data_IF_970682755184
#
_entry.id   IF_970682755184
#
_cell.length_a   1.000
_cell.length_b   1.000
_cell.length_c   1.000
_cell.angle_alpha   90.00
_cell.angle_beta   90.00
_cell.angle_gamma   90.00
#
_symmetry.space_group_name_H-M   'P 1'
#
loop_
_entity.id
_entity.type
_entity.pdbx_description
1 polymer ?
#
# COMPACT_ATOMS: atom_id res chain seq x y z
N UNK A 1 -24.70 11.90 -54.60
CA UNK A 1 -24.65 10.81 -53.43
C UNK A 1 -23.39 10.71 -52.88
N UNK A 2 -23.45 11.22 -51.34
CA UNK A 2 -22.27 11.10 -50.94
C UNK A 2 -20.88 11.27 -50.80
N UNK A 3 -20.12 12.13 -50.87
CA UNK A 3 -18.84 12.67 -50.01
C UNK A 3 -18.56 12.04 -49.05
N UNK A 4 -17.98 10.73 -48.82
CA UNK A 4 -16.87 9.85 -47.50
C UNK A 4 -15.87 10.54 -47.06
N UNK A 5 -15.90 11.72 -46.38
CA UNK A 5 -14.86 12.24 -45.32
C UNK A 5 -13.94 11.23 -44.41
N UNK A 6 -13.15 10.76 -44.63
CA UNK A 6 -12.58 9.72 -43.68
C UNK A 6 -11.93 10.35 -42.54
N UNK A 7 -12.64 10.70 -41.28
CA UNK A 7 -11.60 11.24 -40.47
C UNK A 7 -11.28 10.24 -39.63
N UNK A 8 -9.73 10.25 -39.59
CA UNK A 8 -8.74 9.52 -39.13
C UNK A 8 -8.80 10.48 -37.25
N UNK A 9 -9.30 9.60 -36.56
CA UNK A 9 -9.46 10.24 -34.98
C UNK A 9 -8.02 9.83 -34.79
N UNK A 10 -7.39 10.90 -34.90
CA UNK A 10 -6.21 10.76 -33.30
C UNK A 10 -5.99 10.35 -32.47
N UNK A 11 -6.68 9.84 -31.63
CA UNK A 11 -6.29 9.19 -30.25
C UNK A 11 -5.42 9.37 -29.53
N UNK A 12 -5.12 10.70 -29.16
CA UNK A 12 -3.63 11.16 -28.61
C UNK A 12 -4.45 10.03 -27.17
N UNK A 13 -3.43 9.47 -27.23
CA UNK A 13 -3.13 8.99 -25.46
C UNK A 13 -2.65 9.99 -24.49
N UNK A 14 -3.93 11.00 -24.10
CA UNK A 14 -3.37 11.89 -23.05
C UNK A 14 -3.49 11.16 -21.65
N UNK A 15 -2.59 10.02 -21.54
CA UNK A 15 -2.37 9.84 -20.30
C UNK A 15 -2.13 11.14 -19.27
N UNK A 16 -2.95 11.27 -18.72
CA UNK A 16 -2.91 12.56 -18.00
C UNK A 16 -3.24 11.61 -15.95
N UNK A 17 -1.91 11.20 -16.00
CA UNK A 17 -1.05 11.20 -15.16
C UNK A 17 -1.78 12.07 -14.08
N UNK A 18 -3.33 12.81 -13.50
CA UNK A 18 -3.67 13.55 -12.42
C UNK A 18 -3.25 12.65 -11.35
N UNK A 19 -2.45 12.65 -10.48
CA UNK A 19 -2.69 12.16 -9.32
C UNK A 19 -3.63 12.91 -8.20
N UNK A 20 -4.95 12.33 -9.17
CA UNK A 20 -5.79 12.94 -7.53
C UNK A 20 -5.40 12.23 -6.51
N UNK A 21 -5.34 13.40 -5.51
CA UNK A 21 -4.97 13.64 -4.34
C UNK A 21 -3.50 13.98 -3.75
N UNK A 22 -3.57 14.98 -2.83
CA UNK A 22 -2.42 15.95 -2.58
C UNK A 22 -1.29 14.86 -1.68
N UNK A 23 -1.56 13.28 -1.46
CA UNK A 23 -1.06 12.70 -0.73
C UNK A 23 0.00 12.08 -1.50
N UNK A 24 1.44 12.29 -1.27
CA UNK A 24 2.61 11.76 -1.84
C UNK A 24 3.05 10.20 -2.17
N UNK A 25 2.01 9.07 -1.52
CA UNK A 25 2.32 8.30 -1.78
C UNK A 25 1.14 7.18 -2.39
N UNK A 26 1.50 5.77 -3.50
CA UNK A 26 1.04 5.72 -3.81
C UNK A 26 1.02 4.32 -3.19
N UNK A 27 -0.35 3.15 -3.52
CA UNK A 27 -0.05 2.04 -2.64
C UNK A 27 -0.79 1.11 -3.65
N UNK A 28 0.52 -0.21 -4.33
CA UNK A 28 -0.13 -1.23 -5.20
C UNK A 28 -0.25 -2.09 -4.30
N UNK A 29 -0.70 -3.12 -4.12
CA UNK A 29 -1.30 -4.21 -3.47
C UNK A 29 -2.02 -5.33 -4.19
N UNK A 30 -0.84 -6.83 -4.26
CA UNK A 30 -1.33 -8.12 -4.80
C UNK A 30 -1.64 -9.20 -3.38
N UNK A 31 -2.47 -10.04 -4.16
CA UNK A 31 -2.38 -11.25 -2.97
C UNK A 31 -2.76 -12.35 -4.34
N UNK A 32 -1.88 -13.55 -3.28
CA UNK A 32 -2.21 -14.89 -4.16
C UNK A 32 -2.14 -16.05 -3.14
N UNK A 33 -2.90 -16.90 -3.76
CA UNK A 33 -3.17 -18.32 -2.84
C UNK A 33 -2.35 -19.29 -3.55
N UNK A 34 -1.59 -19.65 -2.55
CA UNK A 34 -1.24 -21.20 -2.72
C UNK A 34 -1.66 -22.37 -1.64
N UNK A 35 -2.20 -23.67 -2.14
CA UNK A 35 -2.75 -24.28 -1.00
C UNK A 35 -3.49 -23.76 -0.02
N UNK A 36 -3.49 -23.95 0.99
CA UNK A 36 -4.10 -23.08 2.25
C UNK A 36 -3.27 -21.68 2.71
N UNK A 37 -2.19 -21.20 2.10
CA UNK A 37 -1.17 -20.32 2.35
C UNK A 37 -1.76 -19.20 1.66
N UNK A 38 -2.39 -17.47 1.97
CA UNK A 38 -2.50 -16.51 1.58
C UNK A 38 -1.14 -15.57 1.23
N UNK A 39 -0.67 -14.93 0.50
CA UNK A 39 0.25 -14.04 0.66
C UNK A 39 -0.18 -12.72 -0.10
N UNK A 40 0.26 -11.50 0.16
CA UNK A 40 -0.08 -10.14 -0.62
C UNK A 40 1.20 -9.85 -0.34
N UNK A 41 1.17 -8.91 -1.23
CA UNK A 41 2.80 -8.17 -1.98
C UNK A 41 2.13 -6.86 -1.78
N UNK A 42 2.73 -5.22 -1.32
CA UNK A 42 2.49 -4.11 -0.86
C UNK A 42 3.66 -3.69 -1.83
N UNK A 43 3.64 -2.39 -2.27
CA UNK A 43 4.60 -1.96 -2.99
C UNK A 43 4.01 0.12 -2.70
N UNK A 44 4.92 0.23 -2.04
CA UNK A 44 4.70 1.79 -1.55
C UNK A 44 5.60 2.54 -2.01
N UNK A 45 5.34 3.76 -3.36
CA UNK A 45 5.69 4.18 -4.40
C UNK A 45 6.03 6.16 -3.69
N UNK A 46 7.24 6.42 -3.47
CA UNK A 46 6.88 7.92 -3.36
C UNK A 46 6.77 8.59 -4.89
N UNK A 47 5.41 9.93 -4.90
CA UNK A 47 5.48 9.83 -6.19
C UNK A 47 5.57 11.80 -6.08
N UNK A 48 5.76 12.16 -4.78
CA UNK A 48 6.69 13.37 -5.09
C UNK A 48 7.67 13.62 -5.61
N UNK A 49 8.29 14.75 -6.04
CA UNK A 49 9.17 15.48 -6.15
C UNK A 49 10.33 15.82 -5.35
N UNK A 50 9.91 15.23 -4.24
CA UNK A 50 11.22 15.26 -2.98
C UNK A 50 11.82 14.16 -2.41
N UNK A 51 12.57 13.79 -1.32
CA UNK A 51 12.58 12.75 -0.87
C UNK A 51 12.30 12.69 0.41
N UNK A 52 11.30 11.62 0.72
CA UNK A 52 9.99 11.12 1.96
C UNK A 52 10.57 10.13 2.89
N UNK A 53 11.02 10.47 4.03
CA UNK A 53 10.96 9.39 4.78
C UNK A 53 9.75 8.29 5.28
N UNK A 54 9.17 7.51 4.60
CA UNK A 54 8.22 6.27 4.78
C UNK A 54 8.45 5.72 6.31
N UNK A 55 7.19 5.56 7.83
CA UNK A 55 7.08 5.40 8.61
C UNK A 55 7.06 4.05 8.10
N UNK A 56 7.92 2.87 8.77
CA UNK A 56 7.58 1.24 8.65
C UNK A 56 6.17 0.53 9.53
N UNK A 57 6.16 1.59 10.19
CA UNK A 57 5.08 0.48 11.23
C UNK A 57 3.83 1.32 11.10
N UNK A 58 2.71 -0.02 11.49
CA UNK A 58 1.34 -0.44 10.38
C UNK A 58 1.17 -0.12 9.34
N UNK A 59 2.28 -0.71 8.86
CA UNK A 59 2.66 -1.31 7.53
C UNK A 59 3.53 -2.66 7.38
N UNK A 60 2.96 -3.36 6.46
CA UNK A 60 3.67 -4.57 5.83
C UNK A 60 5.17 -4.71 6.04
N UNK A 61 5.58 -3.36 6.10
CA UNK A 61 7.34 -2.89 6.06
C UNK A 61 8.09 -3.55 7.36
N UNK A 62 7.41 -3.94 8.42
CA UNK A 62 7.97 -4.21 9.95
C UNK A 62 7.12 -5.62 9.80
N UNK A 63 6.89 -5.95 8.82
CA UNK A 63 5.85 -8.09 8.90
C UNK A 63 4.31 -7.75 9.73
N UNK A 64 4.05 -8.69 10.19
CA UNK A 64 2.74 -8.83 10.47
C UNK A 64 2.57 -8.72 12.29
N UNK A 65 3.03 -7.52 12.56
CA UNK A 65 3.37 -7.27 13.97
C UNK A 65 1.85 -6.06 14.26
N UNK A 66 1.35 -5.81 13.52
CA UNK A 66 0.20 -4.83 13.33
C UNK A 66 -0.78 -5.07 12.58
N UNK A 67 -2.73 -4.89 12.44
CA UNK A 67 -3.04 -4.45 11.62
C UNK A 67 -3.36 -3.76 10.41
N UNK A 68 -2.88 -3.82 9.49
CA UNK A 68 -2.95 -2.94 8.62
C UNK A 68 -3.71 -3.07 6.72
N UNK A 69 -4.15 -4.39 7.08
CA UNK A 69 -5.50 -5.30 6.19
C UNK A 69 -6.37 -5.09 7.18
N UNK A 70 -7.69 -5.27 6.33
CA UNK A 70 -8.91 -5.93 6.87
C UNK A 70 -9.06 -6.79 5.11
N UNK A 71 -9.97 -7.82 6.07
CA UNK A 71 -9.98 -9.05 5.05
C UNK A 71 -12.06 -9.26 5.48
N UNK A 72 -12.61 -9.46 4.44
CA UNK A 72 -14.07 -9.95 4.68
C UNK A 72 -14.08 -11.27 3.79
N UNK A 73 -15.41 -12.22 4.28
CA UNK A 73 -15.74 -13.22 3.60
C UNK A 73 -17.14 -12.96 2.86
N UNK A 74 -17.46 -12.95 1.77
CA UNK A 74 -18.69 -12.51 1.23
C UNK A 74 -19.70 -11.01 2.05
N UNK A 75 -18.37 -10.59 2.32
CA UNK A 75 -18.68 -8.82 2.70
C UNK A 75 -18.92 -8.86 4.53
N UNK A 76 -18.94 -10.23 4.70
CA UNK A 76 -18.73 -10.26 6.42
C UNK A 76 -17.51 -10.41 6.56
N UNK A 77 -16.86 -9.15 7.94
CA UNK A 77 -15.74 -9.02 8.51
C UNK A 77 -14.90 -9.94 9.01
N UNK A 78 -13.84 -10.51 8.87
CA UNK A 78 -12.76 -11.51 9.65
C UNK A 78 -12.42 -10.73 10.97
N UNK A 79 -12.36 -11.41 11.58
CA UNK A 79 -11.21 -11.10 13.09
C UNK A 79 -10.03 -11.26 13.11
N UNK A 80 -9.44 -9.99 13.24
CA UNK A 80 -7.79 -10.38 13.05
C UNK A 80 -7.01 -11.06 14.69
N UNK A 81 -6.42 -12.00 13.84
CA UNK A 81 -5.52 -12.95 15.09
C UNK A 81 -4.21 -12.99 15.08
N UNK A 82 -3.43 -11.88 14.56
CA UNK A 82 -2.35 -11.67 14.73
C UNK A 82 -2.14 -10.75 15.71
N UNK A 83 -0.65 -10.40 15.95
CA UNK A 83 0.15 -9.52 17.04
C UNK A 83 -0.97 -8.05 16.86
N UNK A 84 -0.84 -8.00 18.12
CA UNK A 84 -0.98 -6.05 18.30
C UNK A 84 0.40 -5.63 19.68
N UNK A 85 1.20 -4.80 18.85
CA UNK A 85 2.25 -4.18 19.47
C UNK A 85 1.76 -2.62 20.20
N UNK A 86 1.84 -2.55 21.34
CA UNK A 86 1.98 -1.42 21.90
C UNK A 86 3.45 -0.89 21.80
N UNK A 87 3.68 0.68 20.95
CA UNK A 87 4.61 0.96 21.07
C UNK A 87 4.91 2.84 21.86
N UNK A 88 6.26 2.28 22.07
CA UNK A 88 6.47 4.19 22.02
C UNK A 88 6.66 4.48 21.00
N UNK A 89 6.76 6.12 20.74
CA UNK A 89 6.61 6.55 19.68
C UNK A 89 7.94 6.81 18.68
N UNK A 90 8.03 6.86 17.34
CA UNK A 90 8.74 6.03 16.46
C UNK A 90 9.84 6.59 16.45
N UNK A 91 11.50 6.08 16.92
CA UNK A 91 12.57 6.15 16.58
C UNK A 91 13.19 6.54 14.45
N UNK A 92 13.97 7.24 14.87
CA UNK A 92 14.62 7.49 13.05
C UNK A 92 14.64 6.43 12.19
N UNK A 93 15.17 5.16 13.15
CA UNK A 93 15.41 3.72 12.09
C UNK A 93 14.16 3.51 11.87
N UNK A 94 13.03 3.75 12.05
CA UNK A 94 11.57 2.94 11.75
C UNK A 94 11.38 3.45 10.71
N UNK A 95 12.14 4.52 10.33
CA UNK A 95 11.53 4.89 8.60
C UNK A 95 12.44 4.68 7.92
N UNK A 96 11.98 4.17 6.16
CA UNK A 96 12.88 3.67 5.17
C UNK A 96 12.82 5.01 4.40
N UNK A 97 14.12 5.70 3.67
CA UNK A 97 14.17 6.90 2.56
C UNK A 97 14.16 6.10 1.14
N UNK A 98 13.15 7.20 1.11
CA UNK A 98 12.53 6.86 -0.77
C UNK A 98 12.76 7.89 -1.22
N UNK A 99 13.61 8.04 -1.88
CA UNK A 99 13.77 9.41 -3.31
C UNK A 99 13.00 9.47 -3.71
N UNK A 100 12.74 10.89 -4.55
CA UNK A 100 11.20 10.90 -5.45
C UNK A 100 11.46 9.86 -6.88
N UNK A 101 10.14 9.51 -6.70
CA UNK A 101 9.67 8.30 -7.89
C UNK A 101 10.43 6.79 -6.98
N UNK A 102 10.95 6.83 -5.89
CA UNK A 102 11.82 5.50 -5.64
C UNK A 102 10.67 4.64 -4.55
N UNK A 103 10.25 3.22 -4.90
CA UNK A 103 9.47 2.27 -4.52
C UNK A 103 10.37 1.47 -3.01
N UNK A 104 9.42 1.14 -2.25
CA UNK A 104 9.64 -0.62 -1.41
C UNK A 104 8.78 -1.07 -1.16
N UNK A 105 8.91 -2.18 -1.30
CA UNK A 105 7.73 -3.69 -1.29
C UNK A 105 8.23 -4.66 0.12
N UNK A 106 7.04 -4.98 0.48
CA UNK A 106 7.18 -5.95 1.37
C UNK A 106 6.02 -7.12 1.06
N UNK A 107 6.12 -8.32 1.49
CA UNK A 107 5.09 -9.73 1.23
C UNK A 107 5.11 -10.17 2.37
N UNK A 108 3.65 -10.76 3.09
CA UNK A 108 3.47 -10.84 4.19
C UNK A 108 2.27 -12.22 3.68
N UNK A 109 2.53 -12.79 4.82
CA UNK A 109 1.04 -14.09 4.73
C UNK A 109 0.30 -13.79 5.47
N UNK A 110 -0.87 -13.25 5.34
CA UNK A 110 -1.73 -12.52 5.73
C UNK A 110 -2.82 -14.26 6.59
N UNK A 111 -2.43 -15.17 6.32
CA UNK A 111 -3.10 -16.27 6.71
C UNK A 111 -2.76 -17.13 8.10
N UNK A 112 -1.80 -16.07 8.38
CA UNK A 112 -1.17 -15.65 9.88
C UNK A 112 -1.78 -15.30 10.58
N UNK A 113 -2.08 -14.26 10.48
CA UNK A 113 -3.22 -13.49 11.13
C UNK A 113 -4.90 -13.49 11.04
N UNK A 114 -5.07 -14.12 9.95
CA UNK A 114 -6.39 -14.37 9.88
C UNK A 114 -6.95 -15.82 9.20
N UNK A 115 -8.16 -16.36 10.02
CA UNK A 115 -8.27 -17.52 9.53
C UNK A 115 -9.38 -17.53 7.92
N UNK A 116 -8.42 -17.93 6.97
CA UNK A 116 -8.88 -18.10 5.63
C UNK A 116 -8.88 -19.70 5.39
N UNK A 117 -9.85 -20.29 6.25
CA UNK A 117 -10.05 -21.59 6.04
C UNK A 117 -11.59 -22.50 5.44
N UNK A 118 -11.97 -21.53 4.61
CA UNK A 118 -13.45 -21.99 4.04
C UNK A 118 -13.43 -21.14 2.57
N UNK A 119 -14.08 -22.25 1.55
CA UNK A 119 -14.05 -21.66 0.44
C UNK A 119 -15.80 -20.30 0.73
N UNK A 120 -15.03 -19.56 -0.52
CA UNK A 120 -15.94 -18.18 -0.84
C UNK A 120 -14.81 -16.97 -1.28
N UNK A 121 -16.27 -15.70 -1.55
CA UNK A 121 -14.94 -14.32 -2.00
C UNK A 121 -14.11 -13.64 -1.04
N UNK A 122 -13.00 -13.84 -0.94
CA UNK A 122 -12.52 -13.02 0.39
C UNK A 122 -12.22 -11.62 -0.56
N UNK A 123 -12.30 -10.52 0.18
CA UNK A 123 -11.89 -9.30 0.19
C UNK A 123 -10.58 -8.52 1.17
N UNK A 124 -9.91 -8.38 0.72
CA UNK A 124 -8.28 -8.16 1.19
C UNK A 124 -8.23 -6.26 1.13
N UNK A 125 -8.53 -5.29 2.20
CA UNK A 125 -7.92 -3.89 1.77
C UNK A 125 -7.03 -3.41 2.88
N UNK A 126 -5.98 -2.37 2.19
CA UNK A 126 -5.22 -1.73 2.97
C UNK A 126 -6.18 -0.92 4.17
N UNK A 127 -6.13 -0.83 5.24
CA UNK A 127 -6.85 -0.09 5.97
C UNK A 127 -6.31 0.19 7.47
N UNK A 128 -4.96 1.45 7.02
CA UNK A 128 -3.79 2.36 7.65
C UNK A 128 -4.07 3.66 6.67
N UNK A 129 -3.79 4.63 7.90
CA UNK A 129 -2.95 5.73 6.98
C UNK A 129 -1.44 5.72 6.93
N UNK A 130 -1.07 5.53 5.93
CA UNK A 130 0.83 6.11 5.48
C UNK A 130 1.30 7.43 6.78
N UNK A 131 2.14 7.42 7.23
CA UNK A 131 2.62 7.96 7.67
C UNK A 131 3.83 8.20 7.12
N UNK A 132 4.30 9.40 7.14
CA UNK A 132 6.03 9.68 6.75
C UNK A 132 6.34 11.53 6.80
N UNK A 133 7.47 11.65 6.90
CA UNK A 133 8.28 12.51 6.99
C UNK A 133 9.35 13.20 5.91
N UNK A 134 9.55 14.78 5.78
CA UNK A 134 10.20 15.40 5.00
C UNK A 134 11.53 15.10 5.27
N UNK A 135 12.57 15.49 4.65
CA UNK A 135 13.83 15.51 5.05
C UNK A 135 14.22 16.24 6.62
N UNK A 136 13.57 17.28 6.00
CA UNK A 136 13.45 18.19 7.09
C UNK A 136 13.39 17.81 8.53
N UNK A 137 11.50 17.33 8.89
CA UNK A 137 11.16 17.00 9.24
C UNK A 137 11.98 15.73 10.17
N UNK A 138 12.65 14.57 9.78
CA UNK A 138 13.60 13.57 9.97
C UNK A 138 14.72 14.17 10.72
N UNK A 139 15.13 15.36 10.00
CA UNK A 139 16.19 16.16 10.70
C UNK A 139 15.90 16.88 11.96
N UNK A 140 14.90 16.96 12.47
CA UNK A 140 14.10 17.42 13.37
C UNK A 140 14.49 16.89 14.88
N UNK A 141 13.77 15.08 14.54
CA UNK A 141 13.45 14.18 14.56
C UNK A 141 14.42 13.85 16.14
N UNK A 142 14.41 14.02 17.65
CA UNK A 142 15.05 13.53 18.13
C UNK A 142 16.08 12.04 18.21
N UNK A 143 17.27 12.10 18.59
CA UNK A 143 18.05 10.86 18.94
C UNK A 143 17.45 9.71 19.71
#
# INVERSE_FOLDING_TARGET
MKTLLSLFCLVTYLTCALSANGWPFSLDMACNKALSAVACSFEFTNNANEDLYLLKRNTPLEGLNSQFVSVSLDGHPLEYEGIIMYSLPPTKDEFVLLKAGESVSASVQITDAFSIDTDGLYTVQYSRPLQYLSVNEMSAMPT
#
